data_IF_789248510618
#
_entry.id   IF_789248510618
#
_cell.length_a   1.000
_cell.length_b   1.000
_cell.length_c   1.000
_cell.angle_alpha   90.00
_cell.angle_beta   90.00
_cell.angle_gamma   90.00
#
_symmetry.space_group_name_H-M   'P 1'
#
loop_
_entity.id
_entity.type
_entity.pdbx_description
1 polymer ?
#
# COMPACT_ATOMS: atom_id res chain seq x y z
N UNK A 1 3.26 19.04 -17.04
CA UNK A 1 2.29 17.95 -17.80
C UNK A 1 1.67 18.99 -19.52
N UNK A 2 1.58 18.32 -20.41
CA UNK A 2 1.15 19.16 -21.54
C UNK A 2 -0.39 18.25 -20.94
N UNK A 3 -1.61 18.70 -21.82
CA UNK A 3 -2.33 17.99 -22.52
C UNK A 3 -2.55 16.77 -22.99
N UNK A 4 -3.06 15.45 -22.53
CA UNK A 4 -3.12 14.50 -23.17
C UNK A 4 -4.68 13.84 -23.49
N UNK A 5 -4.87 13.62 -25.23
CA UNK A 5 -5.41 13.66 -26.23
C UNK A 5 -6.27 12.38 -25.56
N UNK A 6 -7.33 11.93 -25.08
CA UNK A 6 -7.37 10.50 -24.55
C UNK A 6 -8.50 9.98 -26.41
N UNK A 7 -8.00 8.81 -26.34
CA UNK A 7 -9.04 8.06 -27.58
C UNK A 7 -10.66 8.04 -26.93
N UNK A 8 -11.18 8.06 -27.62
CA UNK A 8 -12.73 7.61 -27.80
C UNK A 8 -13.31 6.00 -27.52
N UNK A 9 -11.76 5.49 -27.51
CA UNK A 9 -12.08 4.08 -26.80
C UNK A 9 -12.51 3.77 -25.57
N UNK A 10 -13.46 3.13 -25.03
CA UNK A 10 -13.45 2.67 -23.81
C UNK A 10 -13.68 1.29 -23.84
N UNK A 11 -13.12 0.22 -23.09
CA UNK A 11 -13.17 -1.22 -23.49
C UNK A 11 -14.62 -1.42 -22.75
N UNK A 12 -15.04 -2.29 -23.14
CA UNK A 12 -16.52 -2.84 -22.67
C UNK A 12 -16.25 -3.99 -21.54
N UNK A 13 -15.27 -4.56 -21.71
CA UNK A 13 -14.84 -5.45 -20.57
C UNK A 13 -13.33 -5.08 -20.07
N UNK A 14 -13.07 -4.51 -18.84
CA UNK A 14 -12.22 -3.83 -18.06
C UNK A 14 -11.36 -5.26 -17.85
N UNK A 15 -9.32 -4.45 -17.74
CA UNK A 15 -8.66 -5.01 -17.46
C UNK A 15 -8.60 -4.84 -15.89
N UNK A 16 -8.77 -6.07 -14.95
CA UNK A 16 -8.51 -5.71 -13.59
C UNK A 16 -7.15 -5.98 -12.99
N UNK A 17 -6.78 -5.01 -12.65
CA UNK A 17 -5.49 -4.77 -11.55
C UNK A 17 -5.22 -5.15 -10.30
N UNK A 18 -4.76 -6.35 -9.78
CA UNK A 18 -5.19 -7.26 -8.74
C UNK A 18 -4.60 -6.48 -7.64
N UNK A 19 -3.32 -5.87 -7.80
CA UNK A 19 -2.20 -4.88 -6.57
C UNK A 19 -2.90 -3.63 -6.16
N UNK A 20 -3.70 -3.50 -7.46
CA UNK A 20 -4.60 -1.93 -6.92
C UNK A 20 -6.66 -1.92 -6.66
N UNK A 21 -6.11 -2.98 -6.78
CA UNK A 21 -8.05 -3.61 -7.12
C UNK A 21 -9.03 -2.54 -7.57
N UNK A 22 -8.18 -2.29 -8.86
CA UNK A 22 -9.05 -0.86 -9.79
C UNK A 22 -9.61 -2.08 -11.70
N UNK A 23 -10.42 -1.53 -12.18
CA UNK A 23 -10.59 -1.68 -13.39
C UNK A 23 -9.91 -0.98 -14.41
N UNK A 24 -9.41 -1.03 -14.93
CA UNK A 24 -9.08 0.01 -16.23
C UNK A 24 -9.79 -0.46 -17.41
N UNK A 25 -10.16 0.56 -18.48
CA UNK A 25 -10.71 0.58 -19.48
C UNK A 25 -10.07 1.67 -20.55
N UNK A 26 -9.05 2.02 -20.73
CA UNK A 26 -8.51 3.05 -21.50
C UNK A 26 -7.43 2.50 -21.90
N UNK A 27 -6.50 2.73 -22.70
CA UNK A 27 -5.37 3.18 -23.09
C UNK A 27 -4.14 3.76 -22.34
N UNK A 28 -4.92 4.89 -21.93
CA UNK A 28 -3.96 5.91 -21.22
C UNK A 28 -3.94 5.25 -19.61
N UNK A 29 -5.14 4.64 -19.10
CA UNK A 29 -5.29 4.39 -17.70
C UNK A 29 -4.16 3.02 -17.80
N UNK A 30 -3.84 2.56 -19.00
CA UNK A 30 -3.06 1.44 -18.80
C UNK A 30 -2.01 2.10 -19.04
N UNK A 31 -1.45 3.03 -19.72
CA UNK A 31 -0.15 3.73 -20.28
C UNK A 31 0.38 4.31 -18.11
N UNK A 32 -0.75 5.36 -17.67
CA UNK A 32 -0.64 5.22 -16.67
C UNK A 32 -0.47 4.65 -15.44
N UNK A 33 -0.92 3.18 -15.82
CA UNK A 33 -0.60 2.20 -14.31
C UNK A 33 1.45 1.75 -14.81
N UNK A 34 1.17 1.40 -15.82
CA UNK A 34 2.91 1.56 -16.48
C UNK A 34 3.51 2.30 -16.09
N UNK A 35 3.64 3.68 -16.29
CA UNK A 35 4.53 4.52 -15.74
C UNK A 35 4.63 4.87 -14.23
N UNK A 36 3.25 5.14 -13.37
CA UNK A 36 3.17 5.41 -12.20
C UNK A 36 3.24 4.48 -11.53
N UNK A 37 3.02 3.56 -11.61
CA UNK A 37 3.75 2.24 -10.58
C UNK A 37 4.35 0.83 -10.89
N UNK A 38 5.36 1.40 -11.24
CA UNK A 38 6.98 0.52 -12.02
C UNK A 38 6.48 -0.94 -10.34
N UNK A 39 6.56 -0.97 -8.95
CA UNK A 39 6.96 -1.30 -8.51
C UNK A 39 5.83 -3.17 -8.69
N UNK A 40 4.84 -2.29 -9.26
CA UNK A 40 3.60 -3.26 -9.17
C UNK A 40 3.06 -4.10 -10.81
N UNK A 41 3.72 -3.28 -11.71
CA UNK A 41 3.94 -3.68 -13.23
C UNK A 41 5.11 -4.63 -13.48
N UNK A 42 6.18 -4.62 -12.91
CA UNK A 42 7.43 -5.17 -13.02
C UNK A 42 7.54 -6.78 -12.90
N UNK A 43 6.67 -7.77 -11.95
CA UNK A 43 6.34 -8.74 -11.43
C UNK A 43 4.73 -9.00 -11.32
N UNK A 44 4.58 -9.92 -12.73
CA UNK A 44 3.77 -11.14 -13.21
C UNK A 44 2.29 -10.28 -13.35
N UNK A 45 2.47 -8.64 -14.14
CA UNK A 45 1.50 -7.98 -14.72
C UNK A 45 1.77 -8.29 -16.38
N UNK A 46 2.89 -8.50 -16.77
CA UNK A 46 3.09 -9.26 -18.56
C UNK A 46 2.17 -10.02 -18.40
N UNK A 47 1.27 -10.72 -18.82
CA UNK A 47 0.28 -11.71 -19.30
C UNK A 47 -0.37 -12.18 -20.40
N UNK A 48 -0.64 -13.03 -20.92
CA UNK A 48 -1.60 -13.14 -21.94
C UNK A 48 -2.73 -12.28 -22.20
N UNK A 49 -3.75 -12.57 -20.86
CA UNK A 49 -4.92 -11.84 -20.59
C UNK A 49 -4.51 -10.52 -20.39
N UNK A 50 -3.35 -9.66 -20.47
CA UNK A 50 -3.27 -8.05 -20.87
C UNK A 50 -3.03 -7.96 -22.71
N UNK A 51 -2.61 -9.07 -23.34
CA UNK A 51 -2.47 -8.72 -24.77
C UNK A 51 -4.20 -9.14 -25.44
N UNK A 52 -4.75 -9.97 -24.99
CA UNK A 52 -6.24 -9.96 -25.34
C UNK A 52 -6.98 -9.08 -24.87
N UNK A 53 -6.54 -7.94 -23.91
CA UNK A 53 -7.61 -6.97 -23.55
C UNK A 53 -6.83 -5.93 -24.50
N UNK A 54 -5.58 -5.74 -24.65
CA UNK A 54 -4.88 -4.47 -25.78
C UNK A 54 -5.53 -4.64 -27.11
N UNK A 55 -5.09 -6.05 -27.15
CA UNK A 55 -5.98 -6.49 -29.15
C UNK A 55 -7.55 -6.01 -29.00
N UNK A 56 -8.15 -7.03 -28.04
CA UNK A 56 -9.76 -6.88 -28.35
C UNK A 56 -10.52 -6.31 -27.96
N UNK A 57 -10.29 -5.46 -26.83
CA UNK A 57 -10.88 -4.26 -25.85
C UNK A 57 -10.50 -2.65 -26.77
N UNK A 58 -9.12 -2.90 -26.55
CA UNK A 58 -8.40 -1.58 -26.80
C UNK A 58 -8.26 -1.65 -28.47
N UNK A 59 -8.69 -2.51 -29.33
CA UNK A 59 -8.46 -2.42 -30.60
C UNK A 59 -6.92 -2.28 -31.04
N UNK A 60 -5.52 -2.06 -30.28
CA UNK A 60 -4.83 -2.27 -30.41
C UNK A 60 -3.94 -3.31 -31.29
N UNK A 61 -4.26 -4.03 -32.18
CA UNK A 61 -3.87 -5.24 -32.91
C UNK A 61 -2.43 -5.25 -33.02
N UNK A 62 -1.95 -4.02 -33.46
CA UNK A 62 -0.29 -4.03 -33.81
C UNK A 62 0.26 -4.37 -32.77
N UNK A 63 0.11 -3.31 -31.97
CA UNK A 63 0.94 -3.32 -30.40
C UNK A 63 1.11 -4.54 -29.42
N UNK A 64 -0.65 -5.23 -29.68
CA UNK A 64 -0.37 -6.93 -29.11
C UNK A 64 0.69 -8.12 -29.67
N UNK A 65 0.28 -7.73 -31.57
CA UNK A 65 1.05 -8.65 -31.89
C UNK A 65 2.35 -8.99 -31.64
N UNK A 66 2.94 -7.55 -31.20
CA UNK A 66 4.54 -6.92 -31.44
C UNK A 66 4.44 -7.37 -29.81
N UNK A 67 4.26 -7.14 -28.89
CA UNK A 67 4.41 -7.36 -27.21
C UNK A 67 4.33 -9.20 -27.22
N UNK A 68 3.54 -9.94 -27.60
CA UNK A 68 3.05 -10.81 -27.58
C UNK A 68 4.23 -12.04 -28.15
N UNK A 69 4.94 -11.89 -29.26
CA UNK A 69 5.68 -11.92 -29.97
C UNK A 69 7.35 -11.56 -29.15
N UNK A 70 7.58 -10.50 -28.23
CA UNK A 70 8.35 -10.19 -27.51
C UNK A 70 8.47 -10.67 -26.66
N UNK A 71 7.14 -11.65 -25.75
CA UNK A 71 6.78 -12.53 -24.82
C UNK A 71 7.37 -13.79 -25.19
N UNK A 72 6.75 -14.09 -26.20
CA UNK A 72 7.27 -15.39 -26.84
C UNK A 72 8.63 -15.86 -26.86
N UNK A 73 9.49 -14.67 -26.94
CA UNK A 73 11.10 -14.42 -27.30
C UNK A 73 11.69 -13.95 -26.16
N UNK A 74 11.09 -14.46 -25.11
CA UNK A 74 11.51 -14.18 -23.65
C UNK A 74 12.35 -13.43 -23.25
N UNK A 75 11.65 -11.93 -24.04
CA UNK A 75 12.43 -10.47 -23.16
C UNK A 75 11.44 -10.20 -22.18
N UNK A 76 12.35 -9.75 -21.31
CA UNK A 76 11.92 -8.88 -19.77
C UNK A 76 10.85 -8.04 -20.21
N UNK A 77 10.04 -8.46 -19.37
CA UNK A 77 8.50 -7.66 -18.59
C UNK A 77 8.77 -6.04 -18.78
N UNK A 78 9.79 -5.78 -17.96
CA UNK A 78 10.49 -4.43 -17.78
C UNK A 78 10.52 -3.97 -19.43
N UNK A 79 11.36 -4.35 -20.22
CA UNK A 79 11.66 -4.40 -21.70
C UNK A 79 10.12 -4.06 -22.59
N UNK A 80 9.23 -5.26 -22.31
CA UNK A 80 8.08 -5.08 -22.91
C UNK A 80 7.10 -3.50 -22.06
N UNK A 81 7.24 -3.31 -21.17
CA UNK A 81 6.88 -2.30 -20.76
C UNK A 81 7.08 -1.06 -20.94
N UNK A 82 8.20 -1.45 -21.08
CA UNK A 82 9.23 0.36 -21.69
C UNK A 82 8.39 0.36 -23.26
N UNK A 83 8.60 -0.77 -24.00
CA UNK A 83 8.14 -0.81 -25.26
C UNK A 83 6.58 -0.09 -25.96
N UNK A 84 5.68 -0.92 -24.77
CA UNK A 84 4.76 -0.44 -24.82
C UNK A 84 4.48 1.43 -24.21
N UNK A 85 5.23 2.03 -23.56
CA UNK A 85 4.85 3.01 -23.15
C UNK A 85 5.73 4.23 -24.09
N UNK A 86 6.29 3.54 -24.77
CA UNK A 86 7.10 4.04 -25.84
C UNK A 86 6.31 4.21 -27.50
N UNK A 87 5.41 3.51 -27.56
CA UNK A 87 4.57 3.21 -28.50
C UNK A 87 3.51 3.83 -28.50
N UNK A 88 3.15 4.14 -27.06
CA UNK A 88 1.69 5.31 -26.98
C UNK A 88 1.94 6.78 -26.87
N UNK A 89 3.03 6.87 -26.89
CA UNK A 89 3.82 8.37 -26.98
C UNK A 89 3.09 9.36 -26.17
N UNK A 90 2.34 8.75 -25.00
CA UNK A 90 2.24 9.90 -23.48
C UNK A 90 3.47 10.18 -23.05
N UNK A 91 4.11 9.90 -22.91
CA UNK A 91 5.31 10.32 -22.33
C UNK A 91 6.65 10.99 -23.33
N UNK A 92 7.03 12.03 -22.72
CA UNK A 92 8.42 12.35 -23.70
C UNK A 92 9.58 11.69 -23.73
N UNK A 93 10.72 11.50 -24.36
CA UNK A 93 11.89 10.92 -24.07
C UNK A 93 12.33 10.73 -22.77
N UNK A 94 12.51 12.20 -22.19
CA UNK A 94 12.66 12.48 -20.89
C UNK A 94 12.41 11.65 -19.82
N UNK A 95 11.26 11.67 -19.81
CA UNK A 95 10.36 10.87 -19.10
C UNK A 95 10.87 8.95 -19.06
N UNK A 96 10.43 8.75 -20.02
CA UNK A 96 11.01 7.32 -20.53
C UNK A 96 12.20 7.40 -19.97
N UNK A 97 13.21 8.03 -20.11
CA UNK A 97 14.58 7.54 -20.03
C UNK A 97 14.95 7.88 -18.03
N UNK A 98 14.03 8.55 -17.67
CA UNK A 98 13.63 8.25 -15.83
C UNK A 98 13.04 7.51 -15.38
N UNK A 99 11.97 6.05 -16.06
CA UNK A 99 11.16 5.80 -16.19
C UNK A 99 12.58 4.02 -16.39
N UNK A 100 13.23 4.07 -17.14
CA UNK A 100 14.79 3.22 -17.24
C UNK A 100 15.53 3.15 -16.41
N UNK A 101 15.97 4.05 -15.48
CA UNK A 101 16.50 4.77 -14.63
C UNK A 101 16.00 3.70 -13.36
N UNK A 102 14.86 4.10 -13.22
CA UNK A 102 13.99 3.65 -12.21
C UNK A 102 13.95 2.52 -12.01
N UNK A 103 13.70 1.55 -12.83
CA UNK A 103 13.38 0.01 -13.53
C UNK A 103 15.02 -0.16 -13.00
N UNK A 104 15.96 -0.16 -13.68
CA UNK A 104 17.47 -0.24 -13.80
C UNK A 104 17.77 -0.21 -12.17
N UNK A 105 17.35 0.45 -11.43
CA UNK A 105 17.92 0.42 -9.99
C UNK A 105 17.06 -0.74 -9.08
N UNK A 106 15.72 -0.60 -9.27
CA UNK A 106 14.75 -1.66 -8.63
C UNK A 106 15.36 -3.03 -9.13
N UNK A 107 15.95 -3.11 -10.50
CA UNK A 107 16.35 -4.32 -10.52
C UNK A 107 17.89 -5.22 -9.80
N UNK A 108 18.34 -4.07 -9.26
CA UNK A 108 19.60 -3.93 -8.73
C UNK A 108 19.50 -4.77 -7.73
N UNK A 109 18.38 -4.18 -7.25
CA UNK A 109 18.06 -4.29 -5.60
C UNK A 109 18.10 -5.99 -5.68
N UNK A 110 18.17 -6.53 -3.97
CA UNK A 110 18.29 -7.77 -3.55
C UNK A 110 16.69 -7.99 -3.27
N UNK A 111 16.04 -9.28 -3.87
CA UNK A 111 14.72 -10.13 -3.77
C UNK A 111 14.22 -9.29 -2.83
N UNK A 112 15.02 -9.63 -0.86
CA UNK A 112 14.16 -8.99 0.04
C UNK A 112 13.96 -7.55 0.00
N UNK A 113 15.10 -6.92 -0.57
CA UNK A 113 15.09 -5.27 -0.59
C UNK A 113 14.06 -4.77 -1.50
N UNK A 114 13.69 -5.65 -2.70
CA UNK A 114 12.65 -4.98 -3.57
C UNK A 114 11.38 -5.85 -2.97
N UNK A 115 10.90 -6.80 -2.38
CA UNK A 115 9.99 -7.29 -1.63
C UNK A 115 9.50 -5.57 -0.65
N UNK A 116 10.45 -4.96 0.21
CA UNK A 116 10.59 -4.12 1.07
C UNK A 116 10.02 -2.93 0.62
N UNK A 117 10.53 -2.56 -0.84
CA UNK A 117 10.23 -1.37 -1.60
C UNK A 117 8.55 -1.82 -2.31
N UNK A 118 8.37 -2.91 -2.44
CA UNK A 118 6.98 -3.20 -2.99
C UNK A 118 5.87 -3.06 -1.79
N UNK A 119 6.51 -3.30 -0.36
CA UNK A 119 5.39 -3.12 0.56
C UNK A 119 5.18 -1.59 0.66
N UNK A 120 6.66 -1.07 1.29
CA UNK A 120 6.30 0.55 1.35
C UNK A 120 5.69 1.06 0.56
N UNK A 121 5.60 0.70 -0.44
CA UNK A 121 5.21 1.85 -1.89
C UNK A 121 3.52 1.51 -1.60
N UNK A 122 3.11 0.06 -1.34
CA UNK A 122 2.09 -0.19 -1.00
C UNK A 122 1.38 0.53 0.49
N UNK A 123 1.89 0.44 1.43
CA UNK A 123 1.54 1.26 2.38
C UNK A 123 1.71 3.05 2.33
N UNK A 124 2.45 3.58 1.13
CA UNK A 124 2.01 4.94 1.52
C UNK A 124 1.10 4.82 0.22
N UNK A 125 0.36 4.12 -0.80
CA UNK A 125 -0.97 4.35 -1.48
C UNK A 125 -1.93 3.95 -0.63
N UNK A 126 -2.06 3.67 0.73
CA UNK A 126 -2.91 3.48 1.99
C UNK A 126 -3.71 1.76 1.69
N UNK A 127 -2.45 1.04 1.02
CA UNK A 127 -3.07 -0.55 0.74
C UNK A 127 -2.46 -1.52 1.94
N UNK A 128 -3.16 -1.50 2.95
CA UNK A 128 -2.55 -1.56 4.47
C UNK A 128 -1.90 -2.91 4.29
N UNK A 129 -3.23 -3.70 3.66
CA UNK A 129 -3.57 -5.45 3.56
C UNK A 129 -2.47 -5.98 3.05
N UNK A 130 -2.38 -5.32 1.62
CA UNK A 130 -1.20 -5.89 0.59
C UNK A 130 0.58 -5.71 0.75
N UNK A 131 0.28 -3.99 1.76
CA UNK A 131 1.85 -4.02 2.05
C UNK A 131 2.22 -5.18 3.44
N UNK A 132 1.08 -5.63 4.33
CA UNK A 132 1.30 -6.65 5.31
C UNK A 132 1.83 -7.47 4.50
N UNK A 133 0.80 -8.33 3.48
CA UNK A 133 0.88 -9.68 2.48
C UNK A 133 2.95 -9.35 2.13
N UNK A 134 2.95 -8.36 1.89
CA UNK A 134 4.25 -8.22 1.14
C UNK A 134 5.76 -8.42 2.58
N UNK A 135 5.03 -6.80 3.50
CA UNK A 135 6.18 -7.58 4.81
C UNK A 135 6.42 -8.74 5.29
N UNK A 136 5.40 -9.78 5.77
CA UNK A 136 5.31 -10.92 6.01
C UNK A 136 5.97 -11.77 4.68
N UNK A 137 5.48 -11.97 3.65
CA UNK A 137 6.92 -12.80 2.74
C UNK A 137 8.18 -12.33 3.60
N UNK A 138 8.62 -11.29 4.06
CA UNK A 138 9.67 -11.18 3.97
C UNK A 138 10.18 -11.56 5.50
N UNK A 139 9.47 -11.80 6.36
CA UNK A 139 9.69 -12.25 7.90
C UNK A 139 9.64 -13.48 8.08
N UNK A 140 9.16 -14.25 7.00
CA UNK A 140 9.09 -16.00 6.89
C UNK A 140 9.94 -16.45 5.99
N UNK A 141 11.04 -15.96 5.81
CA UNK A 141 12.17 -16.03 5.26
C UNK A 141 13.25 -16.56 6.07
N UNK A 142 14.15 -17.59 6.01
CA UNK A 142 15.09 -17.52 7.47
C UNK A 142 15.82 -16.53 7.14
N UNK A 143 16.35 -16.32 8.43
CA UNK A 143 17.39 -14.89 8.58
C UNK A 143 18.44 -14.93 8.03
N UNK A 144 18.56 -14.54 6.90
CA UNK A 144 20.02 -14.32 6.35
C UNK A 144 20.72 -13.67 7.08
N UNK A 145 21.75 -13.98 7.61
CA UNK A 145 22.79 -13.60 8.83
C UNK A 145 23.56 -12.12 8.11
N UNK A 146 22.84 -11.95 6.53
CA UNK A 146 23.99 -10.77 5.93
C UNK A 146 22.90 -9.28 6.39
N UNK A 147 21.56 -9.90 6.87
CA UNK A 147 20.29 -8.89 6.47
C UNK A 147 20.63 -8.38 7.99
N UNK A 148 21.15 -6.64 8.07
CA UNK A 148 21.32 -5.88 9.01
C UNK A 148 19.99 -5.73 10.15
N UNK A 149 20.11 -6.16 11.86
CA UNK A 149 19.25 -6.37 12.12
C UNK A 149 18.01 -5.00 12.31
N UNK A 150 19.02 -3.91 11.85
CA UNK A 150 17.95 -2.32 11.56
C UNK A 150 17.29 -2.39 10.75
N UNK A 151 17.45 -3.65 9.28
CA UNK A 151 16.72 -3.51 8.63
C UNK A 151 15.29 -4.66 8.58
N UNK A 152 15.60 -5.58 9.72
CA UNK A 152 14.32 -6.31 10.35
C UNK A 152 13.39 -6.01 10.81
N UNK A 153 14.11 -4.71 11.77
CA UNK A 153 13.47 -4.07 12.86
C UNK A 153 12.19 -3.13 11.99
N UNK A 154 13.00 -2.39 10.59
CA UNK A 154 11.93 -1.27 10.06
C UNK A 154 10.58 -1.89 9.83
N UNK A 155 11.19 -3.40 8.97
CA UNK A 155 10.16 -3.96 8.54
C UNK A 155 9.42 -4.68 9.50
N UNK A 156 9.41 -5.01 10.71
CA UNK A 156 8.24 -4.99 11.80
C UNK A 156 7.70 -3.64 11.94
N UNK A 157 8.61 -2.64 12.22
CA UNK A 157 8.00 -1.44 12.65
C UNK A 157 6.68 -0.63 11.45
N UNK A 158 6.87 -0.99 10.30
CA UNK A 158 5.81 -0.56 9.27
C UNK A 158 5.16 -1.47 8.82
N UNK A 159 5.21 -3.01 9.15
CA UNK A 159 4.15 -4.25 9.45
C UNK A 159 2.87 -3.88 10.96
N UNK A 160 3.56 -3.18 11.54
CA UNK A 160 2.79 -2.58 13.09
C UNK A 160 2.23 -1.52 12.96
N UNK A 161 2.36 -0.77 12.06
CA UNK A 161 2.22 0.49 11.48
C UNK A 161 1.04 0.28 10.72
N UNK A 162 0.82 -0.59 9.84
CA UNK A 162 0.05 -1.17 8.42
C UNK A 162 -0.86 -1.74 9.38
N UNK A 163 -0.91 -2.67 10.38
CA UNK A 163 -1.78 -3.52 11.27
C UNK A 163 -3.06 -2.43 12.15
N UNK A 164 -1.82 -1.21 12.63
CA UNK A 164 -2.23 -0.37 13.42
C UNK A 164 -3.36 0.74 12.79
N UNK A 165 -3.18 0.79 11.26
CA UNK A 165 -4.33 1.89 10.00
C UNK A 165 -5.40 0.81 10.35
N UNK A 166 -5.08 -0.27 9.95
CA UNK A 166 -5.97 -1.63 9.87
C UNK A 166 -6.98 -2.12 11.41
N UNK A 167 -6.65 -1.53 12.78
CA UNK A 167 -7.15 -1.08 13.59
C UNK A 167 -7.04 -2.76 14.31
N UNK A 168 -6.11 -3.02 13.39
CA UNK A 168 -5.41 -4.73 14.50
C UNK A 168 -4.61 -4.61 15.40
N UNK A 169 -4.89 -3.89 16.73
CA UNK A 169 -4.23 -3.38 17.70
C UNK A 169 -3.32 -4.34 18.05
N UNK A 170 -3.90 -5.66 18.24
CA UNK A 170 -2.89 -6.98 19.15
C UNK A 170 -1.78 -7.04 17.99
N UNK A 171 -2.63 -7.22 16.33
CA UNK A 171 -1.52 -7.81 15.53
C UNK A 171 -0.03 -6.51 15.66
N UNK A 172 -0.69 -5.32 15.65
CA UNK A 172 0.37 -4.33 15.79
C UNK A 172 1.29 -4.05 16.54
N UNK A 173 0.63 -4.87 17.77
CA UNK A 173 1.76 -4.55 19.48
C UNK A 173 2.40 -5.74 18.94
N UNK A 174 2.12 -6.80 18.63
CA UNK A 174 3.29 -7.78 18.42
C UNK A 174 4.09 -7.47 17.27
N UNK A 175 4.05 -6.75 16.58
CA UNK A 175 5.06 -6.24 15.15
C UNK A 175 5.85 -5.37 16.03
N UNK A 176 5.25 -4.46 16.69
CA UNK A 176 5.81 -2.99 17.31
C UNK A 176 7.17 -4.35 18.41
N UNK A 177 6.62 -4.91 18.91
CA UNK A 177 7.41 -5.64 20.41
C UNK A 177 8.53 -6.12 19.69
N UNK A 178 8.00 -7.22 18.39
CA UNK A 178 9.47 -7.61 17.88
C UNK A 178 10.07 -6.44 16.71
N UNK A 179 9.48 -5.23 16.52
CA UNK A 179 10.45 -4.20 16.19
C UNK A 179 11.36 -3.71 16.89
N UNK A 180 11.07 -3.31 18.66
CA UNK A 180 11.92 -2.92 19.67
C UNK A 180 12.79 -4.55 20.27
N UNK A 181 12.55 -4.94 19.54
CA UNK A 181 13.76 -6.03 19.76
C UNK A 181 14.78 -6.20 18.83
N UNK A 182 14.72 -5.62 17.82
CA UNK A 182 15.78 -5.33 16.63
C UNK A 182 16.51 -3.68 16.76
N UNK A 183 15.49 -2.60 17.07
CA UNK A 183 15.62 -1.53 17.22
C UNK A 183 16.25 -0.90 18.80
N UNK A 184 15.55 -1.04 19.45
CA UNK A 184 15.71 -0.56 20.76
C UNK A 184 15.06 1.15 21.24
N UNK A 185 14.98 1.64 20.10
CA UNK A 185 14.20 3.00 19.45
C UNK A 185 12.64 3.15 20.76
N UNK A 186 12.72 4.42 21.13
CA UNK A 186 12.22 4.93 21.72
C UNK A 186 10.77 4.94 21.03
N UNK A 187 10.80 5.71 20.07
CA UNK A 187 9.51 5.97 19.34
C UNK A 187 8.62 5.16 19.29
N UNK A 188 9.54 3.66 19.14
CA UNK A 188 8.61 2.67 18.64
C UNK A 188 7.92 1.86 20.22
N UNK A 189 8.65 2.42 21.22
CA UNK A 189 7.91 2.26 22.73
C UNK A 189 6.96 2.79 23.06
N UNK A 190 7.25 4.72 22.40
CA UNK A 190 6.20 5.09 22.73
C UNK A 190 4.44 4.89 21.36
N UNK A 191 4.80 3.81 20.46
CA UNK A 191 3.83 3.45 19.86
C UNK A 191 3.17 2.11 20.60
N UNK A 192 3.74 1.25 21.05
CA UNK A 192 3.37 0.01 22.24
C UNK A 192 2.44 0.55 23.03
N UNK A 193 3.33 1.57 23.87
CA UNK A 193 2.25 2.52 24.69
C UNK A 193 0.55 3.23 24.58
N UNK A 194 0.92 3.76 23.25
CA UNK A 194 -0.31 4.37 22.55
C UNK A 194 -1.20 3.43 22.27
N UNK A 195 -0.50 2.14 21.44
CA UNK A 195 -1.15 1.15 21.27
C UNK A 195 -2.12 0.76 22.93
N UNK A 196 -1.63 0.53 23.89
CA UNK A 196 -2.26 -0.25 25.46
C UNK A 196 -3.24 0.27 25.44
N UNK A 197 -3.13 1.88 25.83
CA UNK A 197 -4.28 2.99 25.74
C UNK A 197 -5.41 2.74 24.85
N UNK A 198 -4.95 1.89 23.86
CA UNK A 198 -6.21 1.93 22.76
C UNK A 198 -7.21 0.15 22.80
N UNK A 199 -6.38 -0.35 23.55
CA UNK A 199 -6.58 -1.93 24.04
C UNK A 199 -6.37 -2.21 25.44
N UNK A 200 -5.25 -3.33 25.60
CA UNK A 200 -5.47 -3.73 26.95
C UNK A 200 -4.18 -3.22 27.50
N UNK A 201 -4.07 -2.72 29.12
CA UNK A 201 -3.18 -1.59 29.87
C UNK A 201 -2.14 -2.75 30.11
N UNK A 202 -2.78 -3.75 30.73
CA UNK A 202 -1.96 -5.22 31.31
C UNK A 202 -0.78 -5.84 30.61
N UNK A 203 -0.61 -5.65 29.05
CA UNK A 203 -0.28 -6.45 27.81
C UNK A 203 1.12 -5.35 28.12
N UNK A 204 1.11 -3.82 28.54
CA UNK A 204 2.04 -2.96 28.31
C UNK A 204 3.35 -3.41 29.68
N UNK A 205 2.47 -3.43 30.70
CA UNK A 205 3.21 -3.59 32.46
C UNK A 205 4.03 -4.54 32.24
N UNK A 206 3.58 -5.66 31.43
CA UNK A 206 4.55 -7.17 31.36
C UNK A 206 5.27 -6.69 30.43
N UNK A 207 5.57 -6.16 29.41
CA UNK A 207 6.31 -5.89 28.53
C UNK A 207 7.40 -4.63 29.04
N UNK A 208 7.42 -3.95 29.72
CA UNK A 208 8.41 -3.00 30.29
C UNK A 208 9.60 -3.60 31.37
N UNK A 209 8.51 -4.93 31.93
CA UNK A 209 9.20 -5.29 33.16
C UNK A 209 10.38 -6.42 32.41
N UNK A 210 9.89 -7.13 31.30
CA UNK A 210 10.43 -8.11 30.48
C UNK A 210 11.34 -7.38 30.37
N UNK A 211 11.45 -6.29 29.59
CA UNK A 211 12.67 -5.56 28.84
C UNK A 211 13.42 -4.39 29.72
N UNK A 212 12.76 -4.55 31.35
CA UNK A 212 14.09 -4.17 32.23
C UNK A 212 13.94 -2.63 32.01
N UNK A 213 12.68 -1.60 31.86
CA UNK A 213 12.21 -0.67 31.58
C UNK A 213 11.77 -0.32 32.69
N UNK A 214 12.56 1.15 33.53
CA UNK A 214 12.00 1.01 34.96
C UNK A 214 10.35 2.74 34.79
N UNK A 215 11.02 2.95 33.61
CA UNK A 215 10.39 4.68 33.71
C UNK A 215 10.19 4.84 32.21
N UNK A 216 8.44 5.16 32.05
CA UNK A 216 8.65 6.34 30.39
C UNK A 216 8.38 7.54 30.23
N UNK A 217 8.21 8.32 29.53
CA UNK A 217 8.50 9.35 28.98
C UNK A 217 7.15 10.37 30.10
N UNK A 218 6.88 10.41 30.92
CA UNK A 218 5.60 11.53 31.16
C UNK A 218 4.72 12.25 30.33
N UNK A 219 5.50 13.09 29.47
CA UNK A 219 4.58 13.87 28.53
C UNK A 219 4.00 12.29 27.56
N UNK A 220 4.08 11.53 27.62
CA UNK A 220 3.54 10.58 26.77
C UNK A 220 1.94 10.75 27.06
N UNK A 221 1.62 10.82 28.70
CA UNK A 221 0.08 10.45 28.72
C UNK A 221 -0.42 12.32 28.28
N UNK A 222 -0.14 13.35 28.67
CA UNK A 222 -0.33 14.82 28.01
C UNK A 222 -0.62 14.51 26.44
N UNK A 223 0.49 13.92 25.63
CA UNK A 223 0.32 13.79 24.13
C UNK A 223 -0.68 13.08 23.66
N UNK A 224 -0.82 12.00 24.34
CA UNK A 224 -2.16 10.94 24.15
C UNK A 224 -3.91 11.19 24.70
N UNK A 225 -3.51 12.63 25.15
CA UNK A 225 -5.07 12.95 25.73
C UNK A 225 -5.26 13.97 25.21
N UNK A 226 -4.07 14.76 24.45
CA UNK A 226 -4.56 16.21 23.59
C UNK A 226 -4.85 15.59 22.51
N UNK A 227 -4.37 14.37 22.39
CA UNK A 227 -4.74 13.62 20.84
C UNK A 227 -5.91 13.31 20.93
N UNK A 228 -6.57 12.77 22.12
CA UNK A 228 -7.61 12.69 22.14
C UNK A 228 -8.85 13.02 21.96
N UNK A 229 -8.56 14.30 22.80
CA UNK A 229 -9.58 15.60 22.54
C UNK A 229 -9.60 16.50 21.11
N UNK A 230 -8.67 16.14 20.33
CA UNK A 230 -8.72 16.88 19.03
C UNK A 230 -9.55 15.64 18.37
N UNK A 231 -9.43 14.43 18.26
CA UNK A 231 -10.11 13.21 17.96
C UNK A 231 -11.54 13.44 18.03
N UNK A 232 -11.78 13.35 19.34
CA UNK A 232 -13.02 14.02 19.69
C UNK A 232 -14.10 15.00 19.19
N UNK A 233 -13.08 16.27 19.40
CA UNK A 233 -13.43 17.22 18.46
C UNK A 233 -13.70 17.78 17.33
N UNK A 234 -13.46 16.27 16.51
CA UNK A 234 -12.85 16.26 14.75
C UNK A 234 -14.38 16.45 14.44
N UNK A 235 -14.66 17.07 12.96
CA UNK A 235 -16.25 17.34 12.36
C UNK A 235 -16.38 15.91 11.93
N UNK A 236 -15.90 14.63 11.89
CA UNK A 236 -16.20 13.19 11.42
C UNK A 236 -17.11 12.79 13.34
N UNK A 237 -17.25 13.34 13.81
CA UNK A 237 -17.52 13.38 15.62
C UNK A 237 -18.73 14.22 15.33
N UNK A 238 -18.48 15.62 15.34
CA UNK A 238 -19.58 16.35 15.29
C UNK A 238 -20.76 15.98 13.85
N UNK A 239 -20.70 15.51 12.97
CA UNK A 239 -21.19 14.84 11.93
C UNK A 239 -21.96 13.60 12.81
N UNK A 240 -21.90 12.46 13.27
CA UNK A 240 -22.20 11.33 13.33
C UNK A 240 -22.94 12.09 14.61
N UNK A 241 -22.58 12.92 15.85
CA UNK A 241 -23.52 12.82 16.64
C UNK A 241 -25.32 14.31 16.20
N UNK A 242 -24.59 14.30 15.46
CA UNK A 242 -25.52 15.13 14.13
C UNK A 242 -26.82 14.33 13.26
N UNK A 243 -26.00 13.34 13.25
CA UNK A 243 -27.53 11.75 12.78
C UNK A 243 -28.30 11.58 13.85
N UNK A 244 -27.44 11.37 15.41
CA UNK A 244 -27.77 10.45 16.13
C UNK A 244 -29.42 11.30 16.75
N UNK A 245 -29.07 12.94 16.45
CA UNK A 245 -29.60 13.31 16.58
C UNK A 245 -31.32 13.84 15.95
N UNK A 246 -31.26 13.13 14.97
CA UNK A 246 -32.53 13.25 14.00
C UNK A 246 -33.17 11.83 13.92
N UNK A 247 -34.53 12.05 13.49
CA UNK A 247 -35.73 11.13 13.56
C UNK A 247 -35.43 9.97 13.31
N UNK A 248 -36.25 9.03 14.00
CA UNK A 248 -36.03 7.37 13.20
C UNK A 248 -35.98 6.91 11.88
N UNK A 249 -36.24 7.79 10.93
CA UNK A 249 -36.25 7.10 9.53
C UNK A 249 -35.16 8.09 8.88
N UNK A 250 -34.70 9.30 9.27
CA UNK A 250 -33.65 10.25 8.71
C UNK A 250 -32.00 9.62 9.22
N UNK A 251 -32.24 9.06 10.02
CA UNK A 251 -31.17 8.62 11.05
C UNK A 251 -30.62 7.39 10.59
N UNK A 252 -31.39 6.33 10.19
CA UNK A 252 -31.30 5.10 9.94
C UNK A 252 -30.82 5.49 8.48
N UNK A 253 -31.00 6.19 7.33
CA UNK A 253 -30.59 6.50 6.34
C UNK A 253 -29.36 6.93 6.32
N UNK A 254 -28.42 7.78 6.88
CA UNK A 254 -27.71 8.44 6.89
C UNK A 254 -26.51 7.56 7.56
N UNK A 255 -27.09 6.82 8.73
CA UNK A 255 -26.25 5.82 9.23
C UNK A 255 -25.60 4.67 8.45
N UNK A 256 -26.84 4.28 7.30
CA UNK A 256 -26.38 3.04 6.56
C UNK A 256 -25.75 3.29 4.84
N UNK A 257 -25.85 4.72 5.13
CA UNK A 257 -24.65 5.56 3.97
C UNK A 257 -23.69 5.98 4.34
N UNK A 258 -23.60 6.38 5.97
CA UNK A 258 -21.76 6.24 6.57
C UNK A 258 -21.00 4.88 6.67
N UNK A 259 -22.30 3.85 6.90
CA UNK A 259 -21.51 2.48 7.35
C UNK A 259 -21.06 2.30 5.71
N UNK A 260 -22.08 2.13 4.98
CA UNK A 260 -21.41 1.33 3.60
C UNK A 260 -20.10 2.49 3.10
N UNK A 261 -19.52 3.89 2.92
CA UNK A 261 -18.88 4.54 3.29
C UNK A 261 -17.80 4.32 3.69
N UNK A 262 -17.45 3.74 4.88
CA UNK A 262 -16.81 3.15 5.77
C UNK A 262 -16.07 1.80 5.54
N UNK A 263 -17.17 0.76 5.02
CA UNK A 263 -16.72 -0.26 4.48
C UNK A 263 -16.45 -0.12 3.44
N UNK A 264 -16.23 0.73 2.68
CA UNK A 264 -15.74 1.08 1.31
C UNK A 264 -13.99 1.33 1.49
N UNK A 265 -14.28 2.46 2.49
CA UNK A 265 -12.85 3.03 2.63
C UNK A 265 -12.00 1.78 3.68
N UNK A 266 -12.19 1.31 4.51
CA UNK A 266 -11.63 -0.03 5.14
C UNK A 266 -11.56 -0.69 3.68
N UNK A 267 -12.43 -1.62 3.07
CA UNK A 267 -11.67 -2.56 2.08
C UNK A 267 -11.00 -2.07 1.09
N UNK A 268 -11.06 -0.71 1.17
CA UNK A 268 -9.78 0.00 -0.17
C UNK A 268 -8.10 0.50 1.03
N UNK A 269 -8.22 0.07 1.98
CA UNK A 269 -7.08 -0.23 2.67
C UNK A 269 -6.58 -1.79 2.61
N UNK A 270 -7.61 -2.55 2.37
CA UNK A 270 -6.78 -4.66 2.50
C UNK A 270 -5.79 -4.60 1.16
#
# INVERSE_FOLDING_TARGET
>A
MGLILCEDIVADKPYYVEELDINIYSIEELGYILYEHPLLVMEDFISTALFDFIKTELKKESLAISIEKMYAEKISDENIIIYILETLDFYKSSEISRYKNLITNYRKLKRVEFLKAKADYMFGIKRYGKAIRFYSIICKQPPDRNIADKFQGKIWHNMGSAYANLFLYEKALEAYKKSFEYLKDNDILKKIYFLSKLGEDEVFTEFLDDNGIESIDASWDEEYNETLKKALASQRIDYLDSIMKKDSYEKRLLINELAAAWKQEYRNML
#
